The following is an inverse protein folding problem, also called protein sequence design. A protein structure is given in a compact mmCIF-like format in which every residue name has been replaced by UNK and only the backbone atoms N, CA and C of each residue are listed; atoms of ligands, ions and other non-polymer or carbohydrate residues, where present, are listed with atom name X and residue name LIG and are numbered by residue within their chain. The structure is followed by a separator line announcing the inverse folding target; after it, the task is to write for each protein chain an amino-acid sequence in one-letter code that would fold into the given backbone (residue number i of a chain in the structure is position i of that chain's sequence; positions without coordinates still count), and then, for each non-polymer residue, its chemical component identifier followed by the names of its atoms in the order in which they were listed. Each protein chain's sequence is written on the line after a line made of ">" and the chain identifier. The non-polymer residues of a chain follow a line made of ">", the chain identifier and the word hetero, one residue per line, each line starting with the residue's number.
data_IF_738317682917
#
_entry.id   IF_738317682917
#
_cell.length_a   1.000
_cell.length_b   1.000
_cell.length_c   1.000
_cell.angle_alpha   90.00
_cell.angle_beta   90.00
_cell.angle_gamma   90.00
#
_symmetry.space_group_name_H-M   'P 1'
#
loop_
_entity.id
_entity.type
_entity.pdbx_description
1 polymer ?
#
# COMPACT_ATOMS: atom_id res chain seq x y z
N UNK A 1 85.75 77.65 70.35
CA UNK A 1 85.65 76.71 70.99
C UNK A 1 84.20 75.79 71.78
N UNK A 2 84.42 74.55 71.83
CA UNK A 2 84.33 73.37 70.89
C UNK A 2 83.19 72.42 71.81
N UNK A 3 82.95 70.79 71.63
CA UNK A 3 83.23 70.37 70.52
C UNK A 3 82.14 68.86 70.08
N UNK A 4 82.40 68.46 69.25
CA UNK A 4 82.54 66.90 69.04
C UNK A 4 81.27 65.63 69.60
N UNK A 5 80.53 64.77 68.46
CA UNK A 5 81.07 63.64 68.76
C UNK A 5 79.83 62.95 69.28
N UNK A 6 79.07 62.10 68.33
CA UNK A 6 78.69 60.59 68.40
C UNK A 6 77.59 60.18 69.18
N UNK A 7 77.37 58.55 68.45
CA UNK A 7 76.28 57.63 68.97
C UNK A 7 75.09 58.14 69.47
N UNK A 8 74.15 56.72 68.90
CA UNK A 8 73.80 55.95 69.31
C UNK A 8 72.54 55.53 68.67
N UNK A 9 73.05 53.85 67.56
CA UNK A 9 72.02 52.69 67.69
C UNK A 9 70.59 52.76 67.38
N UNK A 10 69.62 52.07 66.68
CA UNK A 10 69.60 50.36 67.05
C UNK A 10 68.28 50.19 67.82
N UNK A 11 66.74 49.86 67.45
CA UNK A 11 66.62 48.43 66.44
C UNK A 11 64.95 47.96 66.29
N UNK A 12 64.93 47.91 65.28
CA UNK A 12 63.83 47.14 64.57
C UNK A 12 63.04 45.96 65.29
N UNK A 13 61.69 46.26 64.82
CA UNK A 13 61.03 44.89 65.25
C UNK A 13 59.69 44.25 64.43
N UNK A 14 59.73 43.61 63.86
CA UNK A 14 58.62 42.94 62.80
C UNK A 14 57.97 41.73 63.14
N UNK A 15 56.64 41.68 63.05
CA UNK A 15 55.82 40.67 63.74
C UNK A 15 55.89 39.26 62.18
N UNK A 16 56.53 38.21 63.32
CA UNK A 16 56.06 37.36 62.38
C UNK A 16 54.73 36.24 62.58
N UNK A 17 53.63 35.99 61.67
CA UNK A 17 53.02 35.48 61.86
C UNK A 17 53.78 33.78 61.55
N UNK A 18 53.37 32.84 62.21
CA UNK A 18 53.31 31.66 61.57
C UNK A 18 52.99 31.03 60.87
N UNK A 19 53.34 30.03 60.12
CA UNK A 19 52.67 29.14 58.25
C UNK A 19 51.59 28.58 58.89
N UNK A 20 51.22 28.36 59.65
CA UNK A 20 50.25 27.25 60.63
C UNK A 20 48.85 27.82 60.43
N UNK A 21 48.76 29.01 60.00
CA UNK A 21 47.54 30.28 59.39
C UNK A 21 47.28 29.70 57.82
N UNK A 22 48.35 29.57 57.38
CA UNK A 22 48.34 30.09 56.14
C UNK A 22 47.85 28.16 55.48
N UNK A 23 48.19 27.66 55.91
CA UNK A 23 48.39 25.95 55.67
C UNK A 23 47.10 25.34 56.24
N UNK A 24 46.38 25.99 57.28
CA UNK A 24 44.61 25.49 57.61
C UNK A 24 43.86 26.56 56.61
N UNK A 25 44.18 27.37 56.06
CA UNK A 25 43.42 27.93 55.16
C UNK A 25 43.48 27.44 53.68
N UNK A 26 44.70 26.79 53.12
CA UNK A 26 44.78 25.85 51.60
C UNK A 26 43.60 24.78 51.99
N UNK A 27 44.13 24.22 53.65
CA UNK A 27 42.97 22.91 53.91
C UNK A 27 41.90 22.71 53.84
N UNK A 28 41.28 23.80 54.31
CA UNK A 28 39.65 24.12 54.25
C UNK A 28 39.53 24.30 52.53
N UNK A 29 40.39 25.19 51.86
CA UNK A 29 39.81 25.65 50.77
C UNK A 29 40.02 24.81 49.39
N UNK A 30 40.56 23.38 49.99
CA UNK A 30 40.81 22.41 49.30
C UNK A 30 39.70 21.34 49.58
N UNK A 31 38.99 20.77 51.17
CA UNK A 31 38.26 20.33 51.24
C UNK A 31 36.89 20.81 50.43
N UNK A 32 36.88 22.28 50.90
CA UNK A 32 35.39 22.99 49.61
C UNK A 32 35.72 22.68 48.53
N UNK A 33 36.66 22.47 48.04
CA UNK A 33 36.89 22.09 46.48
C UNK A 33 36.61 21.21 46.18
N UNK A 34 36.72 19.90 46.82
CA UNK A 34 36.62 18.62 46.50
C UNK A 34 35.33 18.39 47.02
N UNK A 35 34.72 18.87 47.80
CA UNK A 35 33.44 18.87 48.18
C UNK A 35 32.64 19.33 47.35
N UNK A 36 32.85 20.51 46.76
CA UNK A 36 31.90 21.18 45.53
C UNK A 36 32.13 19.94 44.65
N UNK A 37 33.31 20.15 44.54
CA UNK A 37 33.14 18.81 42.73
C UNK A 37 32.59 17.71 42.71
N UNK A 38 32.63 16.64 44.08
CA UNK A 38 32.01 15.41 44.13
C UNK A 38 30.82 15.37 44.66
N UNK A 39 30.40 16.18 45.54
CA UNK A 39 28.79 17.12 45.23
C UNK A 39 28.16 17.61 43.95
N UNK A 40 28.84 18.29 42.96
CA UNK A 40 28.18 18.40 41.53
C UNK A 40 28.33 16.77 40.92
N UNK A 41 29.42 15.88 40.85
CA UNK A 41 29.65 14.76 40.37
C UNK A 41 28.33 13.67 41.06
N UNK A 42 28.15 13.74 42.26
CA UNK A 42 27.39 12.88 42.98
C UNK A 42 25.97 13.45 41.80
N UNK A 43 25.70 14.73 42.03
CA UNK A 43 24.38 15.15 41.83
C UNK A 43 24.07 15.08 39.62
N UNK A 44 25.33 14.92 39.08
CA UNK A 44 25.58 14.62 37.72
C UNK A 44 25.20 13.21 37.88
N UNK A 45 25.90 12.39 38.39
CA UNK A 45 25.66 10.74 38.28
C UNK A 45 24.88 10.29 39.25
N UNK A 46 23.76 10.80 39.79
CA UNK A 46 21.85 10.40 40.26
C UNK A 46 21.72 10.45 38.88
N UNK A 47 21.12 9.04 38.89
CA UNK A 47 20.40 8.43 37.41
C UNK A 47 18.90 9.52 38.06
N UNK A 48 19.35 10.79 37.02
CA UNK A 48 17.79 11.06 37.20
C UNK A 48 16.48 10.17 36.73
N UNK A 49 15.54 10.38 37.22
CA UNK A 49 14.28 9.51 36.73
C UNK A 49 13.92 9.32 35.02
N UNK A 50 14.63 10.31 34.02
CA UNK A 50 14.54 10.28 32.86
C UNK A 50 14.93 9.52 32.37
N UNK A 51 16.30 8.96 32.76
CA UNK A 51 16.71 7.76 32.35
C UNK A 51 16.31 6.48 32.39
N UNK A 52 15.30 6.64 33.32
CA UNK A 52 14.59 5.50 33.58
C UNK A 52 12.95 5.63 32.39
N UNK A 53 12.71 6.51 32.15
CA UNK A 53 11.83 7.01 31.15
C UNK A 53 12.52 6.62 29.61
N UNK A 54 13.64 7.20 29.60
CA UNK A 54 14.44 6.72 28.26
C UNK A 54 14.22 5.65 27.93
N UNK A 55 14.74 5.07 28.74
CA UNK A 55 14.66 3.49 28.30
C UNK A 55 13.14 2.92 28.43
N UNK A 56 12.18 3.31 28.62
CA UNK A 56 10.86 3.24 28.89
C UNK A 56 10.33 3.38 27.44
N UNK A 57 10.18 4.47 26.90
CA UNK A 57 9.96 5.26 26.07
C UNK A 57 10.78 4.45 24.64
N UNK A 58 12.33 3.59 24.55
CA UNK A 58 12.80 3.18 23.40
C UNK A 58 12.29 1.56 23.35
N UNK A 59 11.70 1.07 24.57
CA UNK A 59 10.76 -0.28 24.70
C UNK A 59 9.70 0.06 24.29
N UNK A 60 8.85 1.01 24.35
CA UNK A 60 7.19 1.38 23.88
C UNK A 60 7.47 2.02 22.26
N UNK A 61 8.88 2.41 21.66
CA UNK A 61 8.83 2.51 20.52
C UNK A 61 9.07 1.04 19.91
N UNK A 62 10.20 0.70 20.38
CA UNK A 62 10.05 -1.04 19.66
C UNK A 62 8.99 -1.88 19.31
N UNK A 63 8.41 -1.49 20.24
CA UNK A 63 6.76 -2.56 20.55
C UNK A 63 5.49 -1.62 19.57
N UNK A 64 5.85 -0.17 18.95
CA UNK A 64 5.22 0.25 18.06
C UNK A 64 5.67 0.29 16.59
N UNK A 65 6.79 -0.05 16.43
CA UNK A 65 7.09 -0.08 14.96
C UNK A 65 7.30 -1.70 15.13
N UNK A 66 7.21 -2.79 16.03
CA UNK A 66 6.56 -4.16 15.52
C UNK A 66 5.67 -4.42 15.62
N UNK A 67 4.57 -3.63 16.05
CA UNK A 67 3.17 -3.59 15.80
C UNK A 67 2.68 -3.23 14.40
N UNK A 68 3.42 -1.92 14.01
CA UNK A 68 3.40 -1.22 12.82
C UNK A 68 3.87 -2.21 11.30
N UNK A 69 5.18 -2.73 11.60
CA UNK A 69 5.23 -4.37 10.98
C UNK A 69 4.21 -5.01 10.38
N UNK A 70 3.62 -5.57 11.72
CA UNK A 70 3.29 -6.51 11.99
C UNK A 70 1.10 -6.07 10.92
N UNK A 71 0.87 -4.79 11.58
CA UNK A 71 -0.01 -4.22 10.27
C UNK A 71 -0.05 -4.25 9.41
N UNK A 72 1.58 -3.81 8.51
CA UNK A 72 1.48 -3.93 7.33
C UNK A 72 1.82 -5.34 6.80
N UNK A 73 2.13 -6.07 7.38
CA UNK A 73 2.48 -7.74 7.05
C UNK A 73 0.77 -8.23 6.66
N UNK A 74 0.03 -7.84 7.49
CA UNK A 74 -1.68 -8.15 7.45
C UNK A 74 -1.81 -7.56 6.83
N UNK A 75 -1.87 -6.05 6.27
CA UNK A 75 -2.62 -5.23 5.66
C UNK A 75 -2.16 -5.92 3.72
N UNK A 76 -0.59 -5.97 3.79
CA UNK A 76 -0.12 -6.46 2.79
C UNK A 76 -1.08 -8.10 2.35
N UNK A 77 -0.97 -8.99 3.09
CA UNK A 77 -1.78 -10.06 2.69
C UNK A 77 -3.39 -9.86 1.98
N UNK A 78 -3.87 -8.98 3.04
CA UNK A 78 -5.74 -8.46 2.66
C UNK A 78 -5.05 -7.76 1.63
N UNK A 79 -4.54 -6.96 1.11
CA UNK A 79 -4.38 -6.55 -0.53
C UNK A 79 -3.89 -7.71 -1.39
N UNK A 80 -3.08 -8.27 -1.15
CA UNK A 80 -3.12 -9.83 -1.87
C UNK A 80 -4.31 -10.49 -2.32
N UNK A 81 -4.85 -10.60 -1.29
CA UNK A 81 -6.05 -11.62 -0.95
C UNK A 81 -7.11 -11.05 -2.08
N UNK A 82 -7.19 -8.94 -1.64
CA UNK A 82 -8.42 -8.49 -2.67
C UNK A 82 -8.05 -8.50 -4.21
N UNK A 83 -6.75 -8.40 -4.31
CA UNK A 83 -6.30 -8.95 -6.00
C UNK A 83 -7.16 -9.15 -6.48
N UNK A 84 -6.27 -10.98 -5.59
CA UNK A 84 -6.79 -12.30 -6.39
C UNK A 84 -8.08 -12.20 -6.76
N UNK A 85 -9.00 -11.87 -5.49
CA UNK A 85 -10.45 -11.91 -5.62
C UNK A 85 -10.67 -10.73 -6.90
N UNK A 86 -10.35 -9.73 -7.13
CA UNK A 86 -10.73 -8.80 -8.48
C UNK A 86 -10.54 -9.13 -9.92
N UNK A 87 -9.06 -9.71 -9.53
CA UNK A 87 -8.83 -10.81 -11.03
C UNK A 87 -10.08 -11.85 -11.14
N UNK A 88 -10.51 -12.83 -10.33
CA UNK A 88 -11.10 -13.80 -10.23
C UNK A 88 -12.95 -12.83 -11.20
N UNK A 89 -13.12 -12.19 -9.89
CA UNK A 89 -14.88 -11.44 -10.34
C UNK A 89 -14.56 -10.72 -11.65
N UNK A 90 -13.54 -10.30 -12.63
CA UNK A 90 -13.16 -9.77 -13.82
C UNK A 90 -13.24 -10.48 -14.80
N UNK A 91 -13.11 -11.85 -15.10
CA UNK A 91 -12.99 -13.09 -15.79
C UNK A 91 -14.94 -13.62 -15.30
N UNK A 92 -15.23 -13.52 -13.95
CA UNK A 92 -16.59 -14.01 -14.24
C UNK A 92 -17.17 -12.98 -15.31
N UNK A 93 -16.79 -11.24 -14.83
CA UNK A 93 -17.92 -10.41 -15.50
C UNK A 93 -17.21 -10.79 -17.46
N UNK A 94 -16.03 -11.00 -17.78
CA UNK A 94 -16.20 -11.14 -18.59
C UNK A 94 -16.54 -12.64 -19.62
N UNK A 95 -16.58 -13.46 -18.57
CA UNK A 95 -17.29 -14.83 -19.28
C UNK A 95 -18.54 -14.70 -19.31
N UNK A 96 -19.33 -13.73 -18.19
CA UNK A 96 -20.83 -13.53 -17.98
C UNK A 96 -21.56 -12.74 -19.40
N UNK A 97 -20.35 -11.77 -19.52
CA UNK A 97 -20.58 -10.83 -21.11
C UNK A 97 -20.51 -11.33 -22.11
N UNK A 98 -19.73 -12.19 -22.33
CA UNK A 98 -19.48 -12.97 -23.50
C UNK A 98 -20.49 -14.00 -23.59
N UNK A 99 -21.03 -14.69 -22.50
CA UNK A 99 -21.74 -15.65 -22.72
C UNK A 99 -23.14 -15.20 -23.10
N UNK A 100 -23.69 -14.28 -22.31
CA UNK A 100 -24.45 -12.93 -22.66
C UNK A 100 -24.80 -12.67 -24.10
N UNK A 101 -23.65 -12.21 -24.25
CA UNK A 101 -23.43 -11.53 -26.30
C UNK A 101 -23.36 -13.15 -26.83
N UNK A 102 -23.12 -14.43 -26.66
CA UNK A 102 -23.73 -15.63 -27.22
C UNK A 102 -25.06 -15.85 -27.72
N UNK A 103 -25.66 -15.59 -26.75
CA UNK A 103 -27.31 -15.98 -26.30
C UNK A 103 -27.73 -14.71 -27.31
N UNK A 104 -27.79 -13.67 -27.29
CA UNK A 104 -28.16 -12.62 -28.30
C UNK A 104 -27.72 -12.71 -29.81
N UNK A 105 -26.34 -13.11 -30.08
CA UNK A 105 -26.76 -13.51 -31.22
C UNK A 105 -27.50 -14.94 -31.82
N UNK A 106 -26.92 -15.94 -31.28
CA UNK A 106 -28.32 -16.92 -31.56
C UNK A 106 -29.58 -16.57 -32.27
N UNK A 107 -29.66 -15.77 -30.75
CA UNK A 107 -31.08 -15.50 -30.88
C UNK A 107 -31.61 -14.39 -32.11
N UNK A 108 -30.66 -13.63 -32.49
CA UNK A 108 -30.79 -13.03 -33.68
C UNK A 108 -30.58 -13.65 -34.78
N UNK A 109 -29.85 -14.82 -35.09
CA UNK A 109 -29.55 -15.62 -36.40
C UNK A 109 -31.27 -16.38 -36.22
N UNK A 110 -31.54 -17.22 -35.28
CA UNK A 110 -32.63 -17.56 -35.14
C UNK A 110 -34.17 -16.73 -35.82
N UNK A 111 -34.26 -15.10 -35.01
CA UNK A 111 -34.95 -14.20 -36.15
C UNK A 111 -34.76 -14.21 -37.51
N UNK A 112 -33.49 -14.26 -37.78
CA UNK A 112 -33.09 -13.98 -39.11
C UNK A 112 -33.69 -15.12 -39.96
N UNK A 113 -33.37 -16.75 -39.59
CA UNK A 113 -33.83 -17.63 -40.35
C UNK A 113 -35.44 -17.54 -40.17
N UNK A 114 -36.62 -17.02 -39.26
CA UNK A 114 -38.11 -16.96 -38.99
C UNK A 114 -38.27 -15.96 -40.47
N UNK A 115 -37.42 -14.77 -40.30
CA UNK A 115 -37.78 -13.68 -41.31
C UNK A 115 -37.60 -14.55 -42.64
N UNK A 116 -36.23 -15.26 -43.09
CA UNK A 116 -36.10 -15.73 -44.34
C UNK A 116 -37.08 -16.37 -44.77
N UNK A 117 -37.77 -17.63 -43.69
CA UNK A 117 -38.90 -18.34 -44.27
C UNK A 117 -40.43 -17.84 -44.35
N UNK A 118 -40.42 -16.65 -44.29
CA UNK A 118 -41.78 -15.95 -44.51
C UNK A 118 -41.72 -15.16 -45.68
N UNK A 119 -40.38 -14.54 -45.94
CA UNK A 119 -39.98 -13.54 -47.09
C UNK A 119 -40.16 -15.29 -48.33
N UNK A 120 -39.52 -16.29 -47.88
CA UNK A 120 -39.48 -17.04 -49.35
C UNK A 120 -40.99 -17.62 -49.23
N UNK A 121 -42.12 -17.73 -48.59
CA UNK A 121 -43.15 -17.83 -48.48
C UNK A 121 -44.23 -16.72 -49.86
N UNK A 122 -43.76 -15.40 -49.08
CA UNK A 122 -44.19 -14.67 -49.82
C UNK A 122 -44.05 -14.41 -51.26
N UNK A 123 -42.54 -14.13 -51.14
CA UNK A 123 -42.12 -14.59 -52.60
C UNK A 123 -42.56 -15.48 -53.41
N UNK A 124 -43.06 -17.21 -53.42
CA UNK A 124 -43.57 -17.77 -54.20
C UNK A 124 -44.88 -17.94 -53.90
N UNK A 125 -45.79 -17.34 -53.09
CA UNK A 125 -47.28 -16.52 -53.12
C UNK A 125 -47.61 -15.55 -53.92
N UNK A 126 -46.24 -14.39 -54.18
CA UNK A 126 -46.53 -13.17 -54.99
C UNK A 126 -46.35 -14.21 -56.63
N UNK A 127 -45.46 -14.84 -57.01
CA UNK A 127 -45.20 -15.53 -57.58
C UNK A 127 -46.15 -16.54 -58.29
N UNK A 128 -46.68 -17.06 -57.71
CA UNK A 128 -48.09 -17.89 -58.12
C UNK A 128 -48.92 -16.93 -59.09
N UNK A 129 -49.04 -15.73 -58.65
CA UNK A 129 -50.03 -14.36 -59.36
C UNK A 129 -49.82 -14.05 -60.66
N UNK A 130 -48.09 -14.37 -60.61
CA UNK A 130 -48.33 -13.71 -62.14
C UNK A 130 -46.99 -14.83 -63.04
N UNK A 131 -47.09 -15.52 -63.97
CA UNK A 131 -46.52 -15.84 -64.72
C UNK A 131 -45.23 -16.38 -64.97
N UNK A 132 -44.77 -14.84 -65.45
CA UNK A 132 -44.22 -14.54 -65.45
C UNK A 132 -42.86 -13.96 -64.84
N UNK A 133 -42.88 -14.30 -63.55
CA UNK A 133 -42.22 -13.90 -62.25
C UNK A 133 -41.76 -15.31 -62.02
N UNK A 134 -41.91 -16.33 -62.53
CA UNK A 134 -41.54 -17.96 -62.34
C UNK A 134 -39.94 -17.96 -61.83
N UNK A 135 -39.20 -17.60 -63.28
CA UNK A 135 -37.87 -17.59 -62.90
C UNK A 135 -36.76 -17.11 -62.27
N UNK A 136 -37.60 -15.11 -61.86
CA UNK A 136 -37.01 -14.24 -61.01
C UNK A 136 -36.83 -14.95 -59.47
N UNK A 137 -38.54 -15.72 -59.54
CA UNK A 137 -38.59 -16.26 -58.07
C UNK A 137 -37.72 -17.36 -57.71
N UNK A 138 -37.79 -18.36 -58.59
CA UNK A 138 -37.24 -19.76 -58.64
C UNK A 138 -35.60 -19.18 -58.26
N UNK A 139 -35.04 -18.09 -58.72
CA UNK A 139 -33.76 -17.52 -58.62
C UNK A 139 -33.39 -17.09 -56.79
N UNK A 140 -34.44 -15.88 -56.50
CA UNK A 140 -34.58 -15.48 -55.37
C UNK A 140 -34.52 -17.05 -53.75
N UNK A 141 -35.53 -17.66 -54.25
CA UNK A 141 -36.02 -18.67 -53.17
C UNK A 141 -34.55 -19.79 -53.65
N UNK A 142 -33.17 -19.80 -54.46
CA UNK A 142 -32.09 -20.23 -53.89
C UNK A 142 -31.34 -19.64 -53.69
N UNK A 143 -31.40 -18.17 -53.67
CA UNK A 143 -30.90 -17.21 -52.68
C UNK A 143 -30.96 -16.98 -51.28
N UNK A 144 -32.56 -16.90 -51.05
CA UNK A 144 -32.74 -16.89 -49.37
C UNK A 144 -32.29 -18.56 -48.98
N UNK A 145 -32.12 -19.83 -49.30
CA UNK A 145 -31.83 -21.19 -49.37
C UNK A 145 -30.56 -21.07 -48.92
N UNK A 146 -29.37 -19.93 -49.37
CA UNK A 146 -28.40 -19.99 -49.37
C UNK A 146 -27.97 -19.32 -48.15
N UNK A 147 -28.83 -18.09 -48.18
CA UNK A 147 -28.78 -17.05 -46.98
C UNK A 147 -29.30 -17.91 -45.68
N UNK A 148 -30.32 -18.70 -45.78
CA UNK A 148 -30.98 -19.65 -44.45
C UNK A 148 -29.80 -20.72 -43.95
N UNK A 149 -29.35 -21.47 -44.88
CA UNK A 149 -28.24 -22.21 -44.56
C UNK A 149 -27.20 -21.61 -43.95
N UNK A 150 -26.70 -20.33 -44.35
CA UNK A 150 -25.23 -19.60 -43.72
C UNK A 150 -26.14 -19.35 -42.44
N UNK A 151 -27.39 -19.16 -42.20
CA UNK A 151 -27.64 -18.37 -40.90
C UNK A 151 -27.70 -19.93 -39.59
N UNK A 152 -28.16 -20.37 -40.46
CA UNK A 152 -28.29 -22.18 -39.46
C UNK A 152 -26.69 -22.51 -39.24
N UNK A 153 -25.43 -22.52 -40.04
CA UNK A 153 -24.03 -22.18 -39.99
C UNK A 153 -23.61 -21.93 -38.94
N UNK A 154 -24.12 -20.23 -39.16
CA UNK A 154 -23.65 -19.59 -38.12
C UNK A 154 -24.50 -19.48 -35.95
N UNK A 155 -25.81 -19.99 -36.29
CA UNK A 155 -26.22 -20.68 -35.00
C UNK A 155 -25.85 -21.28 -34.60
N UNK A 156 -25.16 -22.82 -35.34
CA UNK A 156 -24.49 -23.98 -34.97
C UNK A 156 -23.21 -23.56 -34.29
N UNK A 157 -21.92 -22.66 -35.43
CA UNK A 157 -21.02 -22.33 -35.02
C UNK A 157 -20.90 -21.25 -33.65
N UNK A 158 -22.04 -21.01 -32.98
CA UNK A 158 -22.14 -20.04 -32.08
C UNK A 158 -22.45 -20.51 -30.71
N UNK A 159 -23.49 -22.18 -30.60
CA UNK A 159 -23.76 -23.10 -29.89
C UNK A 159 -22.67 -23.94 -29.74
N UNK A 160 -21.72 -23.97 -30.46
CA UNK A 160 -19.91 -24.79 -29.94
C UNK A 160 -19.26 -23.81 -29.53
N UNK A 161 -19.32 -22.60 -29.79
CA UNK A 161 -18.59 -21.29 -28.96
C UNK A 161 -18.45 -21.38 -27.40
N UNK A 162 -17.60 -22.04 -26.66
CA UNK A 162 -17.46 -22.04 -25.60
C UNK A 162 -16.25 -20.04 -25.06
N UNK A 163 -17.53 -19.83 -24.21
CA UNK A 163 -17.07 -17.98 -23.52
C UNK A 163 -16.93 -18.69 -22.10
N UNK A 164 -15.94 -19.69 -21.97
CA UNK A 164 -15.12 -19.74 -20.73
C UNK A 164 -16.25 -19.50 -19.57
N UNK A 165 -17.25 -20.73 -19.69
CA UNK A 165 -18.20 -20.88 -18.61
C UNK A 165 -17.06 -21.84 -17.39
N UNK A 166 -17.32 -21.61 -16.68
CA UNK A 166 -16.48 -22.68 -15.44
C UNK A 166 -17.30 -23.90 -15.62
N UNK A 167 -15.84 -24.53 -15.61
CA UNK A 167 -16.29 -26.25 -15.81
C UNK A 167 -17.04 -26.41 -14.72
N UNK A 168 -17.99 -26.69 -14.43
CA UNK A 168 -19.18 -27.46 -13.48
C UNK A 168 -18.83 -28.41 -12.95
N UNK A 169 -18.20 -29.44 -13.67
CA UNK A 169 -17.34 -30.41 -12.97
C UNK A 169 -15.94 -30.15 -12.55
N UNK A 170 -15.61 -29.23 -11.67
CA UNK A 170 -14.45 -28.92 -10.94
C UNK A 170 -14.56 -28.45 -9.63
N UNK A 171 -16.17 -29.34 -9.15
CA UNK A 171 -15.71 -29.37 -7.52
C UNK A 171 -16.03 -30.75 -7.22
#
# INVERSE_FOLDING_TARGET
>A
MPPKNQVDNAAADTPKKKPTMLIIAFLLCFIFSVSASSGVAYILFKPAPETAKAADTSSDQSKLIATMERTISQQNAKIKTIEEQSEVLKLYLRHSSSTALKNILIDQERNIQAYLKVMKSAMRDLSALNPRTSDWNNQYQYQLDLALKGSIEREDLLKILKTGEPNEKSQ
#
